data_IF_183380701219
#
_entry.id   IF_183380701219
#
_cell.length_a   1.000
_cell.length_b   1.000
_cell.length_c   1.000
_cell.angle_alpha   90.00
_cell.angle_beta   90.00
_cell.angle_gamma   90.00
#
_symmetry.space_group_name_H-M   'P 1'
#
loop_
_entity.id
_entity.type
_entity.pdbx_description
1 polymer ?
#
# COMPACT_ATOMS: atom_id res chain seq x y z
N UNK A 1 -3.32 0.29 -13.84
CA UNK A 1 -2.20 -0.57 -13.04
C UNK A 1 -2.04 -1.30 -12.99
N UNK A 2 -1.74 -2.90 -13.46
CA UNK A 2 -2.15 -4.33 -13.81
C UNK A 2 -0.94 -4.94 -12.43
N UNK A 3 -1.51 -5.45 -11.48
CA UNK A 3 -0.82 -6.82 -10.87
C UNK A 3 -0.28 -8.01 -12.11
N UNK A 4 0.67 -8.55 -12.11
CA UNK A 4 1.51 -9.41 -12.57
C UNK A 4 2.08 -10.37 -11.61
N UNK A 5 2.19 -11.81 -11.65
CA UNK A 5 3.22 -11.90 -10.39
C UNK A 5 3.04 -13.32 -10.90
N UNK A 6 4.74 -13.64 -10.76
CA UNK A 6 4.93 -15.40 -10.86
C UNK A 6 4.96 -16.28 -9.96
N UNK A 7 4.01 -17.47 -9.65
CA UNK A 7 3.83 -18.35 -8.88
C UNK A 7 5.58 -18.54 -8.43
N UNK A 8 6.15 -18.93 -8.66
CA UNK A 8 7.30 -19.90 -8.54
C UNK A 8 8.18 -18.68 -8.18
N UNK A 9 8.20 -17.26 -7.79
CA UNK A 9 8.90 -16.36 -7.35
C UNK A 9 7.76 -14.98 -6.13
N UNK A 10 6.88 -15.76 -5.93
CA UNK A 10 6.04 -14.63 -4.88
C UNK A 10 6.82 -14.42 -3.69
N UNK A 11 6.77 -12.98 -3.63
CA UNK A 11 7.80 -12.69 -2.29
C UNK A 11 6.33 -13.05 -0.97
N UNK A 12 7.10 -13.09 0.17
CA UNK A 12 6.97 -13.01 1.24
C UNK A 12 5.89 -11.98 1.56
N UNK A 13 6.37 -10.28 1.07
CA UNK A 13 6.10 -9.27 1.56
C UNK A 13 5.07 -8.71 0.42
N UNK A 14 3.19 -8.42 0.80
CA UNK A 14 2.89 -8.56 0.02
C UNK A 14 3.36 -6.98 -1.02
N UNK A 15 4.19 -6.14 -0.10
CA UNK A 15 4.24 -4.72 -0.82
C UNK A 15 5.02 -5.05 -2.02
N UNK A 16 6.19 -5.92 -1.95
CA UNK A 16 6.92 -6.15 -3.74
C UNK A 16 5.80 -6.92 -4.19
N UNK A 17 4.72 -7.42 -4.36
CA UNK A 17 3.93 -7.81 -5.50
C UNK A 17 3.11 -6.16 -5.81
N UNK A 18 2.93 -5.32 -5.21
CA UNK A 18 1.61 -4.01 -5.40
C UNK A 18 2.98 -3.00 -5.66
N UNK A 19 3.99 -2.64 -5.36
CA UNK A 19 4.74 -1.71 -5.38
C UNK A 19 6.26 -2.15 -6.32
N UNK A 20 6.50 -1.51 -7.32
CA UNK A 20 7.94 -1.95 -8.27
C UNK A 20 9.04 -1.49 -7.80
N UNK A 21 8.98 -0.42 -6.73
CA UNK A 21 10.71 -0.17 -6.64
C UNK A 21 10.42 0.53 -4.97
N UNK A 22 11.77 -0.48 -4.15
CA UNK A 22 11.91 0.21 -2.83
C UNK A 22 11.46 1.15 -2.37
N UNK A 23 11.90 2.36 -2.73
CA UNK A 23 11.36 3.65 -1.94
C UNK A 23 9.64 3.60 -1.72
N UNK A 24 9.30 3.10 -3.19
CA UNK A 24 7.62 3.14 -3.09
C UNK A 24 6.59 2.05 -1.94
N UNK A 25 7.78 0.67 -1.77
CA UNK A 25 7.55 -0.15 -0.69
C UNK A 25 7.43 0.39 0.72
N UNK A 26 8.85 1.62 0.86
CA UNK A 26 9.19 1.36 2.21
C UNK A 26 8.06 2.64 2.27
N UNK A 27 7.86 3.91 1.52
CA UNK A 27 6.66 5.05 2.15
C UNK A 27 5.38 4.37 2.25
N UNK A 28 4.96 3.00 1.34
CA UNK A 28 3.92 2.69 1.38
C UNK A 28 3.41 1.86 3.26
N UNK A 29 4.72 1.06 3.05
CA UNK A 29 4.80 0.62 4.42
C UNK A 29 4.80 1.47 5.88
N UNK A 30 5.19 2.63 5.58
CA UNK A 30 5.50 4.18 6.58
C UNK A 30 4.45 4.56 6.20
N UNK A 31 2.98 5.04 5.55
CA UNK A 31 2.14 5.38 5.78
C UNK A 31 0.81 4.36 6.10
N UNK A 32 1.04 2.94 6.26
CA UNK A 32 0.08 2.30 6.89
C UNK A 32 0.25 2.17 8.03
N UNK A 33 1.77 2.15 8.54
CA UNK A 33 2.06 2.15 10.13
C UNK A 33 1.93 3.54 10.50
N UNK A 34 1.87 4.47 9.49
CA UNK A 34 1.19 5.60 10.42
C UNK A 34 -0.18 5.83 10.60
N UNK A 35 -0.73 5.51 9.74
CA UNK A 35 -2.40 5.40 9.45
C UNK A 35 -2.92 4.66 11.34
N UNK A 36 -2.37 3.26 11.38
CA UNK A 36 -2.12 2.16 12.17
C UNK A 36 -2.01 2.93 14.21
N UNK A 37 -0.76 3.91 13.49
CA UNK A 37 -0.89 4.85 15.41
C UNK A 37 -1.60 5.59 15.62
N UNK A 38 -2.08 6.05 14.44
CA UNK A 38 -3.11 6.98 14.43
C UNK A 38 -4.38 6.30 14.82
N UNK A 39 -4.65 5.06 15.29
CA UNK A 39 -5.71 4.61 15.69
C UNK A 39 -6.86 4.03 14.54
N UNK A 40 -5.92 3.87 13.37
CA UNK A 40 -6.16 3.28 12.04
C UNK A 40 -6.89 4.13 11.03
N UNK A 41 -6.80 6.04 11.88
CA UNK A 41 -7.66 6.30 11.04
C UNK A 41 -6.81 7.82 10.55
N UNK A 42 -6.87 8.46 9.78
CA UNK A 42 -5.83 9.69 9.51
C UNK A 42 -7.21 10.97 8.96
N UNK A 43 -6.96 12.46 9.07
CA UNK A 43 -7.69 13.00 8.54
C UNK A 43 -6.37 13.66 7.22
N UNK A 44 -7.17 14.18 6.22
CA UNK A 44 -6.86 15.14 5.18
C UNK A 44 -5.51 16.30 5.82
N UNK A 45 -5.62 16.37 6.92
CA UNK A 45 -4.45 17.64 6.85
C UNK A 45 -3.45 16.67 7.91
N UNK A 46 -3.59 15.40 8.41
CA UNK A 46 -2.49 14.82 8.60
C UNK A 46 -2.10 13.76 7.76
N UNK A 47 -2.37 13.61 6.85
CA UNK A 47 -2.43 13.01 5.15
C UNK A 47 -1.10 13.97 4.12
N UNK A 48 -1.73 15.37 4.50
CA UNK A 48 -0.83 16.39 3.98
C UNK A 48 0.23 16.45 4.77
N UNK A 49 0.16 16.37 6.37
CA UNK A 49 1.62 16.98 6.95
C UNK A 49 2.87 15.56 6.89
N UNK A 50 1.91 14.61 6.48
CA UNK A 50 3.09 13.20 6.26
C UNK A 50 3.60 13.33 5.16
N UNK A 51 2.70 13.33 3.78
CA UNK A 51 3.20 13.92 2.78
C UNK A 51 4.44 15.02 2.62
N UNK A 52 4.23 16.07 3.12
CA UNK A 52 5.03 17.47 3.62
C UNK A 52 6.22 16.84 4.15
N UNK A 53 6.40 16.10 5.35
CA UNK A 53 7.25 15.86 6.11
C UNK A 53 8.21 14.76 5.55
N UNK A 54 7.97 13.97 4.54
CA UNK A 54 8.40 12.76 3.10
C UNK A 54 8.84 14.24 2.65
N UNK A 55 8.43 15.19 1.95
CA UNK A 55 8.96 15.88 0.89
C UNK A 55 10.24 16.57 1.67
N UNK A 56 10.13 17.06 2.71
CA UNK A 56 10.76 18.02 3.57
C UNK A 56 12.13 17.25 4.00
N UNK A 57 12.16 15.79 3.80
CA UNK A 57 12.99 14.76 4.22
C UNK A 57 13.24 14.34 6.18
N UNK A 58 12.26 15.28 6.66
CA UNK A 58 12.47 15.77 7.65
C UNK A 58 11.53 13.68 8.76
N UNK A 59 10.58 13.42 7.54
CA UNK A 59 9.90 11.98 8.58
C UNK A 59 10.93 10.71 8.49
N UNK A 60 11.23 10.46 10.17
CA UNK A 60 12.47 9.72 10.71
C UNK A 60 11.70 8.58 10.54
N UNK A 61 12.15 7.41 10.69
CA UNK A 61 11.71 6.20 10.49
C UNK A 61 12.53 4.88 10.69
N UNK A 62 12.28 3.78 12.19
CA UNK A 62 13.32 2.96 12.02
C UNK A 62 12.65 1.70 11.15
N UNK A 63 13.91 1.70 9.75
CA UNK A 63 13.38 0.54 8.54
C UNK A 63 13.59 -0.69 9.40
N UNK A 64 12.90 -1.49 8.69
CA UNK A 64 13.35 -3.35 9.32
C UNK A 64 14.14 -3.83 8.82
N UNK A 65 14.50 -3.29 7.44
CA UNK A 65 15.42 -3.44 5.80
C UNK A 65 16.76 -3.64 6.14
N UNK A 66 17.45 -4.68 5.80
CA UNK A 66 18.82 -4.82 5.49
C UNK A 66 19.11 -4.19 4.21
N UNK A 67 20.42 -3.19 5.04
CA UNK A 67 21.25 -2.53 5.55
C UNK A 67 20.79 -1.27 6.76
N UNK A 68 19.57 -1.47 6.50
CA UNK A 68 19.61 -0.40 7.72
C UNK A 68 18.71 -0.49 8.96
N UNK A 69 18.39 -1.91 9.01
CA UNK A 69 17.56 -2.80 10.28
C UNK A 69 18.47 -1.90 11.49
N UNK A 70 17.16 -1.21 12.58
CA UNK A 70 17.24 -0.86 13.59
C UNK A 70 18.24 0.97 13.22
N UNK A 71 18.29 1.51 12.04
CA UNK A 71 18.92 2.87 12.05
C UNK A 71 17.76 3.86 12.13
N UNK A 72 17.99 4.88 12.77
CA UNK A 72 16.96 6.27 12.32
C UNK A 72 17.38 6.63 11.24
N UNK A 73 16.80 6.11 9.65
CA UNK A 73 16.66 7.07 8.74
C UNK A 73 15.50 7.98 8.47
N UNK A 74 16.20 9.29 7.93
CA UNK A 74 15.55 10.44 7.21
C UNK A 74 14.84 9.81 5.99
N UNK A 75 13.52 9.89 5.71
CA UNK A 75 13.00 9.52 4.20
C UNK A 75 12.62 10.64 3.92
N UNK A 76 13.26 10.52 2.50
CA UNK A 76 12.88 11.67 1.67
C UNK A 76 12.24 11.14 0.76
N UNK A 77 10.59 11.92 0.13
CA UNK A 77 9.82 11.11 -0.80
C UNK A 77 9.43 12.62 -1.63
N UNK A 78 9.48 12.41 -2.58
CA UNK A 78 8.66 13.74 -3.70
C UNK A 78 6.85 13.66 -2.96
N UNK A 79 6.82 15.08 -2.65
CA UNK A 79 5.46 15.25 -2.21
C UNK A 79 3.93 14.74 -3.70
N UNK A 80 4.35 15.25 -4.99
CA UNK A 80 3.23 14.74 -6.37
C UNK A 80 3.65 13.28 -6.28
N UNK A 81 4.88 12.93 -6.18
CA UNK A 81 4.91 11.27 -6.36
C UNK A 81 4.52 10.09 -5.39
N UNK A 82 4.17 10.67 -3.59
CA UNK A 82 3.46 10.07 -3.00
C UNK A 82 1.88 10.53 -3.46
N UNK A 83 1.31 11.60 -3.80
CA UNK A 83 0.05 11.17 -4.06
C UNK A 83 -0.25 10.86 -5.40
N UNK A 84 0.45 10.66 -6.42
CA UNK A 84 0.44 9.92 -7.42
C UNK A 84 0.21 8.07 -7.78
N UNK A 85 1.88 7.94 -7.04
CA UNK A 85 2.19 6.76 -7.11
C UNK A 85 2.38 5.58 -5.72
N UNK A 86 1.88 6.25 -4.47
CA UNK A 86 1.51 5.55 -2.94
C UNK A 86 -0.03 6.30 -3.23
N UNK A 87 -0.61 7.48 -2.82
CA UNK A 87 -1.98 7.29 -2.08
C UNK A 87 -2.73 6.89 -3.05
N UNK A 88 -2.66 7.54 -4.54
CA UNK A 88 -3.48 7.21 -5.41
C UNK A 88 -4.11 5.45 -6.12
N UNK A 89 -2.84 4.77 -6.34
CA UNK A 89 -2.91 3.36 -5.88
C UNK A 89 -3.38 2.77 -4.97
N UNK A 90 -3.10 3.22 -3.33
CA UNK A 90 -3.73 2.01 -2.29
C UNK A 90 -4.73 2.36 -2.30
N UNK A 91 -5.82 3.89 -2.69
CA UNK A 91 -6.98 4.02 -2.99
C UNK A 91 -7.52 3.32 -3.61
N UNK A 92 -7.46 3.18 -4.87
CA UNK A 92 -7.80 2.48 -5.94
C UNK A 92 -7.99 1.21 -6.08
N UNK A 93 -6.90 0.42 -5.11
CA UNK A 93 -6.66 -1.06 -5.01
C UNK A 93 -7.78 -1.41 -3.92
N UNK A 94 -8.29 -0.61 -2.98
CA UNK A 94 -8.84 -0.72 -1.61
C UNK A 94 -8.18 -0.83 -0.50
N UNK A 95 -7.04 -0.69 -0.94
CA UNK A 95 -5.92 -1.07 0.68
C UNK A 95 -6.11 0.28 1.42
N UNK A 96 -6.36 1.43 0.85
CA UNK A 96 -7.05 2.54 1.69
C UNK A 96 -8.25 3.17 1.29
N UNK A 97 -9.33 3.56 2.05
CA UNK A 97 -10.76 3.85 1.94
C UNK A 97 -10.16 5.62 2.46
N UNK A 98 -11.13 6.02 1.43
CA UNK A 98 -11.20 7.81 1.84
C UNK A 98 -12.51 8.25 1.84
N UNK A 99 -12.84 8.61 3.12
CA UNK A 99 -14.34 9.26 3.84
C UNK A 99 -14.33 10.73 2.82
N UNK A 100 -15.59 10.62 1.91
CA UNK A 100 -14.82 12.21 1.54
C UNK A 100 -16.21 13.41 2.43
N UNK A 101 -16.94 12.71 3.41
CA UNK A 101 -17.89 13.97 4.75
C UNK A 101 -16.98 13.93 5.63
N UNK A 102 -16.18 12.60 6.27
CA UNK A 102 -15.75 13.08 7.20
C UNK A 102 -13.78 13.43 6.73
N UNK A 103 -13.75 13.28 5.83
CA UNK A 103 -12.33 13.72 4.88
C UNK A 103 -11.18 13.23 5.45
N UNK A 104 -11.42 11.77 5.84
CA UNK A 104 -10.56 10.89 6.57
C UNK A 104 -10.35 9.83 5.64
N UNK A 105 -8.76 9.19 6.29
CA UNK A 105 -8.20 7.91 5.22
C UNK A 105 -8.35 6.80 6.35
N UNK A 106 -8.63 5.87 5.87
CA UNK A 106 -8.68 4.27 6.63
C UNK A 106 -8.24 3.29 6.12
N UNK A 107 -7.51 2.42 6.80
CA UNK A 107 -6.83 1.12 6.16
C UNK A 107 -8.27 0.18 6.10
N UNK A 108 -8.31 -0.54 4.79
CA UNK A 108 -9.77 -0.97 4.16
C UNK A 108 -9.15 -3.06 3.81
N UNK A 109 -10.10 -3.25 3.80
CA UNK A 109 -9.84 -5.09 3.75
C UNK A 109 -10.47 -5.37 2.35
N UNK A 110 -11.01 -4.45 1.09
CA UNK A 110 -11.33 -4.65 0.17
C UNK A 110 -10.51 -5.43 -0.98
N UNK A 111 -9.24 -4.69 -1.26
CA UNK A 111 -8.27 -5.38 -1.80
C UNK A 111 -8.12 -6.89 -1.81
N UNK A 112 -8.24 -7.41 -0.59
CA UNK A 112 -7.98 -9.42 -0.55
C UNK A 112 -9.57 -9.11 -0.71
N UNK A 113 -10.34 -8.96 -0.01
CA UNK A 113 -12.04 -9.05 -0.98
C UNK A 113 -12.14 -9.12 -2.53
N UNK A 114 -11.53 -8.44 -3.14
CA UNK A 114 -11.28 -8.28 -4.61
C UNK A 114 -10.44 -9.31 -5.32
N UNK A 115 -8.92 -9.50 -4.28
CA UNK A 115 -8.09 -10.37 -4.27
C UNK A 115 -9.38 -12.40 -5.42
N UNK A 116 -9.66 -12.31 -3.21
CA UNK A 116 -10.44 -13.37 -3.57
C UNK A 116 -11.47 -13.82 -4.70
N UNK A 117 -11.97 -12.58 -4.84
CA UNK A 117 -13.43 -12.36 -6.04
C UNK A 117 -12.37 -12.50 -7.73
N UNK A 118 -11.05 -12.40 -7.54
CA UNK A 118 -10.42 -12.80 -9.00
C UNK A 118 -10.14 -14.16 -9.25
N UNK A 119 -9.54 -14.93 -7.80
CA UNK A 119 -9.55 -16.21 -7.73
C UNK A 119 -11.00 -16.87 -8.15
N UNK A 120 -11.93 -16.59 -7.83
CA UNK A 120 -13.26 -16.91 -7.79
C UNK A 120 -13.55 -17.31 -9.51
N UNK A 121 -13.49 -15.73 -9.80
CA UNK A 121 -13.56 -15.67 -11.63
C UNK A 121 -12.90 -16.59 -12.17
N UNK A 122 -11.51 -17.04 -12.01
CA UNK A 122 -10.74 -17.85 -12.53
C UNK A 122 -11.13 -19.43 -12.38
N UNK A 123 -11.26 -19.73 -11.37
CA UNK A 123 -12.25 -21.27 -10.76
C UNK A 123 -13.51 -21.27 -11.59
N UNK A 124 -14.18 -19.91 -11.58
CA UNK A 124 -15.72 -20.15 -12.56
C UNK A 124 -15.30 -20.12 -13.93
N UNK A 125 -14.46 -19.31 -14.73
CA UNK A 125 -14.02 -19.88 -15.96
C UNK A 125 -13.13 -21.20 -16.35
N UNK A 126 -12.56 -21.52 -15.47
CA UNK A 126 -12.00 -23.15 -15.73
C UNK A 126 -13.56 -24.23 -15.73
N UNK A 127 -14.26 -24.25 -14.68
CA UNK A 127 -15.51 -25.26 -15.10
C UNK A 127 -16.48 -24.50 -16.49
N UNK A 128 -16.04 -23.28 -16.70
CA UNK A 128 -16.80 -23.63 -18.73
C UNK A 128 -15.87 -24.51 -19.62
N UNK A 129 -14.68 -24.55 -18.99
CA UNK A 129 -13.99 -25.90 -19.81
C UNK A 129 -13.84 -26.92 -19.07
N UNK A 130 -15.08 -27.26 -18.34
CA UNK A 130 -14.96 -28.85 -18.33
C UNK A 130 -13.84 -29.16 -16.94
N UNK A 131 -13.27 -28.53 -16.18
CA UNK A 131 -11.97 -28.48 -15.22
C UNK A 131 -13.08 -28.51 -13.62
N UNK A 132 -13.13 -29.16 -13.00
CA UNK A 132 -13.76 -29.49 -11.41
C UNK A 132 -12.24 -29.34 -10.87
N UNK A 133 -12.34 -28.39 -9.32
CA UNK A 133 -11.74 -28.23 -8.28
C UNK A 133 -12.23 -28.07 -6.97
#
# INVERSE_FOLDING_TARGET
MVILFDRFNLPEDIFEIIFATDQQKIVAKELIKYISENKGEITKTEMSLFATQLHDGKYECILDIPPYKGKHVKLSYNKRQFYDRILTPMKSMGLIDYDMYKKTYKISVKFQQDVMRIGMMWKRELKKFGFEF
#
